data_IF_991174897762
#
_entry.id   IF_991174897762
#
_cell.length_a   1.000
_cell.length_b   1.000
_cell.length_c   1.000
_cell.angle_alpha   90.00
_cell.angle_beta   90.00
_cell.angle_gamma   90.00
#
_symmetry.space_group_name_H-M   'P 1'
#
loop_
_entity.id
_entity.type
_entity.pdbx_description
1 polymer ?
#
# COMPACT_ATOMS: atom_id res chain seq x y z
N UNK A 1 29.66 39.33 -9.51
CA UNK A 1 29.84 38.57 -8.51
C UNK A 1 28.44 38.63 -7.30
N UNK A 2 27.49 39.83 -7.47
CA UNK A 2 26.27 40.09 -6.32
C UNK A 2 25.06 39.39 -6.94
N UNK A 3 24.79 39.30 -8.39
CA UNK A 3 24.00 39.42 -9.01
C UNK A 3 23.29 37.98 -9.14
N UNK A 4 24.83 36.94 -9.42
CA UNK A 4 25.04 35.39 -9.50
C UNK A 4 24.37 34.68 -8.31
N UNK A 5 25.33 35.40 -6.98
CA UNK A 5 24.51 35.09 -5.35
C UNK A 5 23.19 34.99 -5.38
N UNK A 6 22.29 36.29 -5.88
CA UNK A 6 21.13 36.58 -5.24
C UNK A 6 20.23 35.73 -6.41
N UNK A 7 20.74 35.20 -7.83
CA UNK A 7 20.16 34.10 -8.69
C UNK A 7 20.15 32.47 -7.93
N UNK A 8 21.39 32.36 -7.64
CA UNK A 8 21.33 31.07 -6.38
C UNK A 8 20.62 30.74 -5.35
N UNK A 9 20.50 32.18 -4.57
CA UNK A 9 19.71 31.83 -3.51
C UNK A 9 18.15 31.90 -3.66
N UNK A 10 17.31 32.60 -5.12
CA UNK A 10 16.36 32.34 -5.15
C UNK A 10 16.00 31.08 -5.92
N UNK A 11 17.20 30.75 -6.95
CA UNK A 11 17.02 29.31 -6.62
C UNK A 11 16.83 28.07 -5.96
N UNK A 12 17.67 28.36 -4.58
CA UNK A 12 17.83 27.35 -3.83
C UNK A 12 16.18 27.54 -2.72
N UNK A 13 15.71 28.64 -2.92
CA UNK A 13 14.54 29.01 -1.88
C UNK A 13 13.01 28.79 -3.01
N UNK A 14 13.70 28.67 -4.07
CA UNK A 14 12.31 27.86 -4.89
C UNK A 14 12.25 26.15 -4.55
N UNK A 15 13.07 26.01 -4.51
CA UNK A 15 13.37 24.01 -4.76
C UNK A 15 13.17 23.82 -3.13
N UNK A 16 12.95 24.41 -1.97
CA UNK A 16 12.42 24.15 -0.40
C UNK A 16 11.29 24.17 -0.54
N UNK A 17 10.58 25.21 -1.49
CA UNK A 17 9.23 25.29 -1.46
C UNK A 17 8.35 24.00 -2.57
N UNK A 18 9.17 23.30 -3.29
CA UNK A 18 8.52 22.10 -3.59
C UNK A 18 8.83 21.07 -2.64
N UNK A 19 9.33 20.77 -1.90
CA UNK A 19 9.78 19.91 -0.67
C UNK A 19 8.37 20.05 0.25
N UNK A 20 8.01 21.17 0.63
CA UNK A 20 6.46 21.46 1.19
C UNK A 20 5.56 20.93 1.23
N UNK A 21 4.98 20.46 -0.34
CA UNK A 21 3.97 19.92 -0.60
C UNK A 21 3.94 18.45 -0.89
N UNK A 22 3.96 18.17 0.15
CA UNK A 22 3.83 17.03 0.52
C UNK A 22 2.34 16.77 1.24
N UNK A 23 1.67 16.90 0.57
CA UNK A 23 -0.34 17.27 0.71
C UNK A 23 -0.20 16.02 2.33
N UNK A 24 -0.35 16.23 3.45
CA UNK A 24 -0.55 15.86 4.95
C UNK A 24 -1.63 15.82 4.32
N UNK A 25 -2.04 14.68 4.15
CA UNK A 25 -3.73 14.33 3.48
C UNK A 25 -4.43 14.39 5.31
N UNK A 26 -4.89 15.61 6.01
CA UNK A 26 -5.48 15.75 6.70
C UNK A 26 -6.08 14.64 7.57
N UNK A 27 -5.78 13.39 8.07
CA UNK A 27 -6.56 12.27 8.34
C UNK A 27 -7.90 12.95 9.22
N UNK A 28 -9.28 12.61 8.56
CA UNK A 28 -10.25 12.95 9.08
C UNK A 28 -10.44 11.50 9.95
N UNK A 29 -11.11 11.79 11.71
CA UNK A 29 -11.63 11.28 12.07
C UNK A 29 -12.78 10.44 10.91
N UNK A 30 -13.10 9.13 11.72
CA UNK A 30 -14.28 8.87 10.73
C UNK A 30 -15.38 9.87 11.35
N UNK A 31 -15.87 10.35 10.47
CA UNK A 31 -17.31 11.34 10.83
C UNK A 31 -18.06 11.18 11.63
N UNK A 32 -18.03 11.07 12.40
CA UNK A 32 -19.33 10.91 14.21
C UNK A 32 -20.30 11.39 13.82
N UNK A 33 -21.16 11.63 12.70
CA UNK A 33 -22.19 12.10 12.39
C UNK A 33 -23.14 10.80 11.97
N UNK A 34 -24.54 10.97 12.61
CA UNK A 34 -25.37 10.22 12.56
C UNK A 34 -26.35 10.35 11.20
N UNK A 35 -26.34 11.76 10.63
CA UNK A 35 -26.80 12.41 9.87
C UNK A 35 -26.56 11.39 8.49
N UNK A 36 -27.83 11.63 7.28
CA UNK A 36 -27.94 11.15 5.91
C UNK A 36 -26.73 11.85 5.37
N UNK A 37 -26.19 12.56 5.34
CA UNK A 37 -24.74 13.55 4.80
C UNK A 37 -23.59 12.77 5.72
N UNK A 38 -23.45 12.88 7.03
CA UNK A 38 -22.29 12.11 7.54
C UNK A 38 -22.17 10.65 7.59
N UNK A 39 -23.07 9.72 7.35
CA UNK A 39 -23.32 8.44 6.96
C UNK A 39 -22.50 8.30 5.27
N UNK A 40 -22.99 9.24 4.85
CA UNK A 40 -22.66 9.18 3.35
C UNK A 40 -20.91 9.83 3.27
N UNK A 41 -21.00 10.19 3.68
CA UNK A 41 -19.20 10.98 3.57
C UNK A 41 -18.33 9.60 4.26
N UNK A 42 -18.94 8.67 5.69
CA UNK A 42 -18.17 7.66 6.17
C UNK A 42 -18.48 6.40 5.34
N UNK A 43 -19.15 6.42 4.56
CA UNK A 43 -19.13 5.61 3.16
C UNK A 43 -18.07 5.94 2.10
N UNK A 44 -18.27 6.88 1.71
CA UNK A 44 -17.23 7.62 0.79
C UNK A 44 -15.68 7.31 1.10
N UNK A 45 -15.15 7.98 2.82
CA UNK A 45 -14.35 7.73 3.25
C UNK A 45 -13.83 6.03 3.18
N UNK A 46 -14.70 5.37 3.46
CA UNK A 46 -14.30 3.54 3.28
C UNK A 46 -13.72 2.96 1.93
N UNK A 47 -14.63 3.51 0.87
CA UNK A 47 -14.23 3.70 -0.39
C UNK A 47 -12.66 3.86 -0.65
N UNK A 48 -12.59 5.24 -0.40
CA UNK A 48 -11.43 5.76 -0.80
C UNK A 48 -10.07 5.14 -0.38
N UNK A 49 -10.32 4.77 1.17
CA UNK A 49 -9.44 4.01 1.80
C UNK A 49 -9.26 2.67 1.11
N UNK A 50 -10.12 2.40 1.03
CA UNK A 50 -10.28 0.83 -0.22
C UNK A 50 -9.70 0.97 -1.23
N UNK A 51 -9.54 1.75 -1.95
CA UNK A 51 -9.00 2.11 -3.37
C UNK A 51 -10.18 2.62 -4.85
N UNK A 52 -11.39 2.68 -3.63
CA UNK A 52 -12.50 2.99 -4.66
C UNK A 52 -12.79 4.44 -5.30
N UNK A 53 -13.18 4.42 -5.86
CA UNK A 53 -13.69 6.15 -6.79
C UNK A 53 -14.86 5.81 -6.90
N UNK A 54 -16.20 5.97 -6.07
CA UNK A 54 -17.25 5.47 -6.54
C UNK A 54 -18.45 6.70 -7.84
N UNK A 55 -18.54 6.36 -8.64
CA UNK A 55 -19.77 7.75 -9.68
C UNK A 55 -20.60 7.77 -8.64
N UNK A 56 -21.07 7.01 -7.99
CA UNK A 56 -22.45 7.24 -7.34
C UNK A 56 -22.61 6.85 -6.07
N UNK A 57 -22.87 7.90 -4.91
CA UNK A 57 -23.38 7.28 -3.53
C UNK A 57 -24.82 7.56 -3.40
N UNK A 58 -25.75 6.62 -3.89
CA UNK A 58 -27.15 7.09 -3.05
C UNK A 58 -27.97 6.15 -2.20
N UNK A 59 -28.71 7.06 -1.44
CA UNK A 59 -29.73 6.27 0.33
C UNK A 59 -30.67 5.63 -0.80
N UNK A 60 -30.34 3.89 -1.06
CA UNK A 60 -31.30 2.96 -0.97
C UNK A 60 -32.90 2.93 -0.10
N UNK A 61 -32.03 2.92 1.06
CA UNK A 61 -33.65 2.88 2.30
C UNK A 61 -33.10 3.30 3.30
N UNK A 62 -33.47 4.17 4.27
CA UNK A 62 -33.58 4.56 5.24
C UNK A 62 -34.60 3.52 6.19
N UNK A 63 -33.99 3.18 7.54
CA UNK A 63 -34.46 2.64 8.40
C UNK A 63 -34.25 2.99 9.81
N UNK A 64 -35.09 2.43 10.60
CA UNK A 64 -34.84 3.21 12.13
C UNK A 64 -33.53 2.83 12.67
N UNK A 65 -33.70 4.15 13.56
CA UNK A 65 -32.23 3.93 14.55
C UNK A 65 -30.86 4.14 14.11
N UNK A 66 -31.01 5.48 12.98
CA UNK A 66 -30.12 5.84 12.26
C UNK A 66 -29.19 4.87 11.50
N UNK A 67 -29.98 4.18 10.63
CA UNK A 67 -29.40 3.18 10.06
C UNK A 67 -29.94 3.67 8.47
N UNK A 68 -29.32 3.41 7.42
CA UNK A 68 -29.50 3.29 5.66
C UNK A 68 -28.47 2.16 5.12
N UNK A 69 -29.22 2.20 3.89
CA UNK A 69 -28.73 1.05 2.58
C UNK A 69 -28.14 2.22 1.69
N UNK A 70 -26.90 2.15 1.80
CA UNK A 70 -26.45 2.95 0.32
C UNK A 70 -26.38 2.16 -1.07
N UNK A 71 -27.03 2.83 -1.89
CA UNK A 71 -26.20 1.93 -3.38
C UNK A 71 -25.36 2.97 -3.27
N UNK A 72 -23.75 1.70 -3.84
CA UNK A 72 -22.97 2.81 -4.14
C UNK A 72 -22.77 1.87 -6.30
N UNK A 73 -22.43 2.97 -6.75
CA UNK A 73 -22.33 2.61 -7.91
C UNK A 73 -20.75 2.81 -8.38
N UNK A 74 -19.84 1.70 -9.06
CA UNK A 74 -18.31 1.74 -9.08
C UNK A 74 -18.47 2.04 -10.18
N UNK A 75 -19.00 1.71 -11.31
CA UNK A 75 -18.82 1.82 -13.14
C UNK A 75 -20.12 1.61 -13.54
N UNK A 76 -20.24 1.46 -14.65
CA UNK A 76 -21.58 0.92 -15.61
C UNK A 76 -22.08 -0.62 -14.70
N UNK A 77 -20.92 -1.57 -14.55
CA UNK A 77 -21.77 -2.76 -14.34
C UNK A 77 -21.16 -3.43 -12.84
N UNK A 78 -20.43 -2.44 -11.99
CA UNK A 78 -19.76 -2.84 -10.74
C UNK A 78 -20.31 -1.44 -10.05
N UNK A 79 -20.62 -2.33 -8.59
CA UNK A 79 -21.31 -1.68 -7.78
C UNK A 79 -21.89 -2.70 -6.53
N UNK A 80 -22.57 -2.07 -5.61
CA UNK A 80 -22.69 -2.68 -4.79
C UNK A 80 -23.94 -2.07 -3.23
N UNK A 81 -24.27 -3.24 -2.09
CA UNK A 81 -24.54 -1.90 -1.42
C UNK A 81 -24.36 -2.29 -0.15
N UNK A 82 -24.05 -1.12 0.98
CA UNK A 82 -23.50 -0.75 1.95
C UNK A 82 -24.17 -0.60 3.35
N UNK A 83 -24.38 -1.39 3.86
CA UNK A 83 -25.37 -1.12 5.00
C UNK A 83 -24.66 -0.03 6.54
N UNK A 84 -25.01 0.88 6.54
CA UNK A 84 -24.45 1.66 8.05
C UNK A 84 -25.92 1.44 8.73
N UNK A 85 -24.78 1.44 9.93
CA UNK A 85 -25.87 1.35 11.43
C UNK A 85 -25.02 2.67 12.57
N UNK A 86 -25.63 3.05 13.47
CA UNK A 86 -25.26 4.24 14.32
C UNK A 86 -24.90 2.98 15.58
N UNK A 87 -23.91 3.29 16.33
CA UNK A 87 -23.91 2.52 17.42
C UNK A 87 -23.88 4.16 18.23
N UNK A 88 -25.27 4.08 19.39
CA UNK A 88 -25.48 4.87 19.83
C UNK A 88 -24.29 4.79 21.58
N UNK A 89 -24.01 3.81 21.70
CA UNK A 89 -22.64 4.09 23.27
C UNK A 89 -21.13 4.41 22.58
N UNK A 90 -21.15 4.10 21.55
CA UNK A 90 -19.71 4.56 21.05
C UNK A 90 -19.55 5.65 20.35
N UNK A 91 -20.76 5.80 19.67
CA UNK A 91 -21.31 7.10 18.98
C UNK A 91 -20.28 7.42 17.95
N UNK A 92 -20.63 5.88 16.75
CA UNK A 92 -19.28 5.83 15.64
C UNK A 92 -20.90 5.13 14.89
N UNK A 93 -20.92 5.68 13.46
CA UNK A 93 -21.10 5.08 12.41
C UNK A 93 -20.33 3.57 11.93
N UNK A 94 -21.03 2.68 12.12
CA UNK A 94 -20.17 1.22 11.69
C UNK A 94 -21.17 0.61 10.28
N UNK A 95 -20.43 -0.31 9.64
CA UNK A 95 -20.80 -1.32 8.51
C UNK A 95 -21.66 -2.40 9.11
N UNK A 96 -22.83 -2.81 9.37
CA UNK A 96 -23.62 -3.98 9.82
C UNK A 96 -23.87 -5.16 8.41
N UNK A 97 -23.02 -5.86 8.13
CA UNK A 97 -23.12 -6.91 8.13
C UNK A 97 -24.46 -7.68 6.94
N UNK A 98 -24.73 -7.19 5.91
CA UNK A 98 -24.94 -8.63 4.64
C UNK A 98 -25.22 -7.25 3.55
N UNK A 99 -23.36 -6.76 3.31
CA UNK A 99 -23.86 -6.34 1.48
C UNK A 99 -24.02 -7.23 0.23
N UNK A 100 -24.81 -6.85 -0.38
CA UNK A 100 -24.92 -7.96 -1.89
C UNK A 100 -24.00 -7.91 -2.64
N UNK A 101 -22.62 -7.46 -2.49
CA UNK A 101 -21.51 -7.65 -3.16
C UNK A 101 -20.50 -8.22 -2.49
N UNK A 102 -19.77 -9.32 -2.70
CA UNK A 102 -18.83 -10.22 -1.94
C UNK A 102 -17.34 -9.32 -1.89
N UNK A 103 -17.47 -8.64 -3.21
CA UNK A 103 -16.22 -8.08 -3.58
C UNK A 103 -15.83 -6.62 -2.81
N UNK A 104 -16.88 -5.83 -3.19
CA UNK A 104 -16.75 -4.63 -2.12
C UNK A 104 -16.75 -4.99 -1.23
N UNK A 105 -17.62 -5.77 -0.40
CA UNK A 105 -17.26 -6.08 1.78
C UNK A 105 -16.18 -6.25 1.77
N UNK A 106 -15.07 -7.23 1.04
CA UNK A 106 -13.88 -7.85 1.65
C UNK A 106 -13.28 -6.84 1.86
N UNK A 107 -13.16 -5.95 0.61
CA UNK A 107 -12.19 -4.68 0.82
C UNK A 107 -12.59 -3.69 1.64
N UNK A 108 -14.02 -3.55 1.74
CA UNK A 108 -14.32 -2.48 3.04
C UNK A 108 -14.36 -2.79 4.14
N UNK A 109 -14.17 -4.15 5.07
CA UNK A 109 -13.75 -4.62 6.19
C UNK A 109 -12.03 -4.80 6.14
N UNK A 110 -11.66 -4.90 5.26
CA UNK A 110 -10.17 -4.48 5.12
C UNK A 110 -9.97 -3.32 5.66
N UNK A 111 -10.19 -2.13 4.84
CA UNK A 111 -9.95 -0.66 5.13
C UNK A 111 -10.82 -0.27 6.22
N UNK A 112 -11.70 -0.85 6.88
CA UNK A 112 -12.32 -0.15 8.48
C UNK A 112 -11.26 -1.04 9.63
N UNK A 113 -10.63 -2.20 9.45
CA UNK A 113 -9.44 -2.42 9.77
C UNK A 113 -8.07 -2.00 9.95
N UNK A 114 -7.75 -1.41 8.69
CA UNK A 114 -6.78 -0.23 8.45
C UNK A 114 -7.03 0.76 9.54
N UNK A 115 -8.21 1.51 8.82
CA UNK A 115 -8.70 2.42 9.91
C UNK A 115 -8.76 2.28 11.32
N UNK A 116 -9.32 1.05 11.90
CA UNK A 116 -9.24 0.54 13.42
C UNK A 116 -7.49 0.85 13.61
N UNK A 117 -6.27 0.22 12.64
CA UNK A 117 -5.08 -0.18 13.17
C UNK A 117 -4.52 1.55 13.38
N UNK A 118 -4.64 2.45 12.08
CA UNK A 118 -4.54 3.76 12.19
C UNK A 118 -5.31 4.27 13.37
N UNK A 119 -6.16 4.28 13.73
CA UNK A 119 -6.70 5.23 14.68
C UNK A 119 -5.95 4.42 16.40
N UNK A 120 -5.11 3.73 16.66
CA UNK A 120 -4.27 3.28 17.38
C UNK A 120 -2.94 4.06 17.33
N UNK A 121 -2.47 3.92 16.30
CA UNK A 121 -0.99 4.29 15.94
C UNK A 121 -1.19 5.30 15.17
N UNK A 122 -0.66 6.84 15.22
CA UNK A 122 0.00 8.68 15.04
C UNK A 122 0.43 8.12 13.60
N UNK A 123 1.86 7.09 13.75
CA UNK A 123 2.72 7.07 12.37
C UNK A 123 3.00 5.94 12.23
N UNK A 124 3.18 5.16 11.10
CA UNK A 124 3.88 4.11 10.75
C UNK A 124 5.11 4.27 10.49
N UNK A 125 5.65 3.05 11.09
CA UNK A 125 7.46 3.25 11.31
C UNK A 125 8.34 1.78 10.24
N UNK A 126 9.54 1.97 9.91
CA UNK A 126 9.79 0.55 9.09
C UNK A 126 9.98 -0.23 9.49
N UNK A 127 9.59 -0.19 10.45
CA UNK A 127 9.71 -1.11 12.18
C UNK A 127 8.34 -1.77 12.20
N UNK A 128 7.74 -1.30 11.85
CA UNK A 128 6.06 -1.95 12.07
C UNK A 128 5.78 -3.19 11.54
N UNK A 129 5.27 -4.03 12.32
CA UNK A 129 4.83 -5.12 11.82
C UNK A 129 3.53 -4.88 10.65
N UNK A 130 3.68 -5.64 9.65
CA UNK A 130 2.73 -5.51 8.50
C UNK A 130 1.77 -5.88 8.39
N UNK A 131 0.24 -5.34 8.24
CA UNK A 131 -1.64 -5.57 7.96
C UNK A 131 -1.59 -7.01 8.01
N UNK A 132 -1.45 -7.93 9.08
CA UNK A 132 -2.05 -9.56 9.26
C UNK A 132 -3.36 -9.90 9.24
N UNK A 133 -3.51 -10.68 7.88
CA UNK A 133 -5.28 -11.40 8.24
C UNK A 133 -5.35 -12.06 9.56
N UNK A 134 -7.03 -12.06 9.54
CA UNK A 134 -7.33 -11.78 11.01
C UNK A 134 -7.45 -13.53 11.41
N UNK A 135 -7.12 -14.31 10.55
CA UNK A 135 -7.01 -15.58 10.72
C UNK A 135 -5.28 -16.33 10.87
N UNK A 136 -4.35 -15.54 10.94
CA UNK A 136 -2.89 -15.59 11.15
C UNK A 136 -2.62 -15.40 12.51
N UNK A 137 -1.83 -16.50 13.24
CA UNK A 137 -1.09 -15.72 14.47
C UNK A 137 -0.32 -14.44 14.44
N UNK A 138 -0.71 -13.93 15.22
CA UNK A 138 -0.37 -12.27 15.51
C UNK A 138 1.57 -12.37 15.80
N UNK A 139 1.98 -12.01 14.41
CA UNK A 139 3.71 -11.71 14.73
C UNK A 139 3.89 -11.36 15.99
N UNK A 140 4.93 -11.78 16.94
CA UNK A 140 5.72 -10.69 18.13
C UNK A 140 6.59 -10.32 17.23
N UNK A 141 6.72 -8.86 18.50
CA UNK A 141 8.22 -8.27 18.12
C UNK A 141 9.61 -9.03 17.44
N UNK A 142 10.08 -10.47 18.58
CA UNK A 142 11.21 -11.04 18.30
C UNK A 142 10.63 -11.95 17.21
N UNK A 143 9.70 -12.48 17.15
CA UNK A 143 9.30 -12.96 15.57
C UNK A 143 9.47 -12.74 14.35
N UNK A 144 9.05 -11.22 14.66
CA UNK A 144 9.15 -9.94 13.29
C UNK A 144 10.88 -9.98 12.95
N UNK A 145 11.44 -9.60 14.15
CA UNK A 145 13.11 -9.45 14.07
C UNK A 145 13.81 -10.70 13.55
N UNK A 146 13.50 -11.95 13.56
CA UNK A 146 14.17 -13.06 13.49
C UNK A 146 14.00 -13.33 11.86
N UNK A 147 12.85 -13.26 11.31
CA UNK A 147 12.10 -13.03 9.80
C UNK A 147 12.84 -11.83 9.00
N UNK A 148 13.10 -10.72 10.01
CA UNK A 148 13.67 -9.87 9.25
C UNK A 148 15.20 -10.14 9.04
N UNK A 149 15.99 -10.80 10.12
CA UNK A 149 17.38 -11.57 10.02
C UNK A 149 17.46 -12.46 8.96
N UNK A 150 16.74 -13.56 9.00
CA UNK A 150 16.39 -14.57 7.97
C UNK A 150 16.25 -13.84 6.22
N UNK A 151 15.38 -13.19 6.26
CA UNK A 151 14.91 -12.38 4.76
C UNK A 151 16.52 -12.02 4.45
N UNK A 152 17.69 -10.91 5.64
CA UNK A 152 18.72 -10.40 4.81
C UNK A 152 19.55 -11.53 4.31
N UNK A 153 19.67 -12.84 5.51
CA UNK A 153 20.44 -13.88 5.29
C UNK A 153 20.06 -14.25 3.70
N UNK A 154 19.21 -14.49 3.40
CA UNK A 154 18.52 -15.64 2.21
C UNK A 154 18.88 -14.57 0.97
N UNK A 155 18.45 -12.82 0.96
CA UNK A 155 18.85 -12.18 -0.19
C UNK A 155 20.59 -12.35 -0.20
N UNK A 156 21.36 -12.05 0.86
CA UNK A 156 22.72 -12.51 0.77
C UNK A 156 23.36 -13.58 0.38
N UNK A 157 22.64 -14.62 0.48
CA UNK A 157 22.95 -16.37 0.19
C UNK A 157 22.46 -16.29 -1.62
N UNK A 158 21.05 -15.86 -2.27
CA UNK A 158 21.23 -15.57 -3.74
C UNK A 158 22.18 -14.38 -4.13
N UNK A 159 22.88 -13.49 -3.50
CA UNK A 159 24.12 -12.63 -4.65
C UNK A 159 24.74 -13.37 -4.51
N UNK A 160 25.45 -14.27 -3.36
CA UNK A 160 26.85 -15.02 -3.92
C UNK A 160 26.21 -16.05 -4.53
N UNK A 161 25.06 -16.92 -4.91
CA UNK A 161 24.90 -17.77 -5.65
C UNK A 161 25.00 -16.98 -7.44
N UNK A 162 24.90 -15.82 -6.92
CA UNK A 162 24.91 -15.46 -8.55
C UNK A 162 25.99 -14.96 -8.99
N UNK A 163 26.99 -14.28 -8.05
CA UNK A 163 28.52 -14.27 -7.60
C UNK A 163 29.22 -15.55 -8.67
N UNK A 164 28.94 -16.48 -8.39
CA UNK A 164 29.47 -17.75 -7.99
C UNK A 164 29.22 -18.45 -9.65
N UNK A 165 27.85 -18.25 -10.02
CA UNK A 165 27.44 -18.18 -11.30
C UNK A 165 27.89 -17.68 -12.51
N UNK A 166 27.84 -15.92 -12.29
CA UNK A 166 28.58 -15.35 -12.95
C UNK A 166 30.20 -16.00 -12.96
N UNK A 167 30.82 -15.88 -12.24
CA UNK A 167 32.01 -16.46 -11.86
C UNK A 167 32.84 -17.72 -12.84
N UNK A 168 31.69 -18.96 -12.90
CA UNK A 168 31.65 -19.42 -13.21
C UNK A 168 30.98 -19.47 -15.18
N UNK A 169 30.69 -19.02 -15.17
CA UNK A 169 30.80 -18.77 -16.66
C UNK A 169 31.35 -17.63 -17.26
N UNK A 170 32.28 -16.38 -16.60
CA UNK A 170 33.34 -15.84 -17.19
C UNK A 170 34.47 -16.85 -17.61
N UNK A 171 34.94 -17.43 -16.64
CA UNK A 171 35.89 -18.54 -16.92
C UNK A 171 35.37 -19.75 -17.62
N UNK A 172 34.70 -20.01 -17.92
CA UNK A 172 33.89 -21.07 -19.11
C UNK A 172 33.97 -20.54 -20.00
N UNK A 173 33.91 -18.86 -20.43
CA UNK A 173 34.04 -18.24 -21.72
C UNK A 173 35.42 -18.34 -21.76
N UNK A 174 36.62 -17.32 -20.97
CA UNK A 174 37.82 -17.84 -20.97
C UNK A 174 38.67 -18.79 -21.31
N UNK A 175 38.13 -19.96 -21.04
CA UNK A 175 38.79 -20.91 -21.32
C UNK A 175 38.02 -21.37 -22.81
N UNK A 176 37.22 -21.12 -23.19
CA UNK A 176 36.49 -21.46 -24.69
C UNK A 176 37.11 -20.38 -26.38
N UNK A 177 37.56 -18.88 -25.07
CA UNK A 177 38.32 -17.94 -26.09
C UNK A 177 39.65 -18.63 -25.98
N UNK A 178 40.56 -18.98 -25.33
CA UNK A 178 42.14 -19.66 -24.84
C UNK A 178 42.00 -20.70 -26.20
N UNK A 179 40.95 -21.27 -25.78
CA UNK A 179 41.00 -22.91 -27.34
C UNK A 179 41.22 -22.46 -28.42
N UNK A 180 40.00 -21.41 -29.18
CA UNK A 180 40.43 -20.74 -30.32
C UNK A 180 41.47 -20.14 -30.58
N UNK A 181 41.96 -19.54 -29.61
CA UNK A 181 43.47 -18.57 -30.18
C UNK A 181 44.55 -19.48 -30.63
N UNK A 182 44.57 -20.73 -29.93
CA UNK A 182 45.32 -22.07 -29.64
C UNK A 182 45.01 -22.94 -31.55
N UNK A 183 43.90 -23.12 -31.57
CA UNK A 183 43.76 -23.28 -33.07
C UNK A 183 44.51 -22.38 -33.95
N UNK A 184 43.81 -21.31 -34.03
CA UNK A 184 44.08 -20.26 -34.99
C UNK A 184 45.70 -19.58 -35.38
N UNK A 185 46.41 -20.13 -33.82
CA UNK A 185 47.71 -20.01 -33.20
C UNK A 185 48.74 -20.81 -34.54
N UNK A 186 47.98 -22.21 -34.63
CA UNK A 186 48.58 -23.28 -35.61
C UNK A 186 48.28 -23.65 -36.88
N UNK A 187 48.71 -22.93 -37.83
CA UNK A 187 48.46 -23.14 -39.31
C UNK A 187 48.93 -24.20 -39.33
N UNK A 188 48.40 -25.81 -40.37
CA UNK A 188 48.23 -26.70 -40.59
C UNK A 188 49.16 -27.16 -41.63
N UNK A 189 50.94 -26.70 -41.68
CA UNK A 189 52.20 -27.39 -42.28
C UNK A 189 52.14 -28.46 -42.87
N UNK A 190 51.08 -28.93 -43.80
CA UNK A 190 51.24 -29.88 -44.65
C UNK A 190 52.10 -29.64 -46.07
#
# INVERSE_FOLDING_TARGET
MRLIRLLFFLFFVGTLSQLSCQENDEYLEPINDPSADGQRFFVQDLLDIAGYVPEKIQIYQTLPNQARVFRVKLDSVNGGFVFVRWDKVKKENFVANKMIDPGVYFNLKAAKEIMRKQTDKANFSVDDVALQAPDQEPINSAELDELRAEFDLKNEEKRLEQEEAAAKQKSRRDRKENRKEKKEATPESQ
#
